data_IF_324374562153
#
_entry.id   IF_324374562153
#
_cell.length_a   1.000
_cell.length_b   1.000
_cell.length_c   1.000
_cell.angle_alpha   90.00
_cell.angle_beta   90.00
_cell.angle_gamma   90.00
#
_symmetry.space_group_name_H-M   'P 1'
#
loop_
_entity.id
_entity.type
_entity.pdbx_description
1 polymer ?
#
# COMPACT_ATOMS: atom_id res chain seq x y z
N UNK A 1 4.93 0.80 -42.97
CA UNK A 1 4.77 0.30 -41.58
C UNK A 1 4.86 -1.25 -42.13
N UNK A 2 6.18 -2.24 -41.34
CA UNK A 2 6.72 -3.25 -41.92
C UNK A 2 5.78 -4.44 -41.34
N UNK A 3 4.95 -5.41 -41.55
CA UNK A 3 4.31 -6.48 -41.33
C UNK A 3 5.32 -7.14 -40.53
N UNK A 4 5.61 -7.80 -39.15
CA UNK A 4 6.04 -8.28 -39.05
C UNK A 4 5.27 -10.02 -38.66
N UNK A 5 5.67 -10.93 -39.32
CA UNK A 5 5.25 -12.37 -38.78
C UNK A 5 6.04 -13.08 -38.02
N UNK A 6 5.38 -14.09 -36.86
CA UNK A 6 6.08 -14.62 -36.21
C UNK A 6 4.89 -15.91 -36.10
N UNK A 7 6.14 -17.09 -36.23
CA UNK A 7 5.22 -18.30 -35.98
C UNK A 7 5.20 -18.85 -34.55
N UNK A 8 5.78 -18.76 -33.65
CA UNK A 8 6.24 -18.62 -32.56
C UNK A 8 4.95 -17.82 -31.60
N UNK A 9 3.60 -18.52 -30.84
CA UNK A 9 3.16 -17.91 -30.28
C UNK A 9 3.83 -17.20 -28.90
N UNK A 10 4.84 -17.82 -27.85
CA UNK A 10 4.97 -17.49 -27.17
C UNK A 10 5.90 -16.07 -27.26
N UNK A 11 6.64 -16.09 -28.54
CA UNK A 11 7.57 -14.99 -29.20
C UNK A 11 6.58 -13.77 -29.33
N UNK A 12 5.21 -13.93 -29.50
CA UNK A 12 4.25 -13.22 -30.14
C UNK A 12 3.61 -12.32 -29.35
N UNK A 13 3.17 -12.92 -27.90
CA UNK A 13 3.08 -12.81 -26.65
C UNK A 13 3.80 -11.65 -26.17
N UNK A 14 5.50 -12.32 -26.11
CA UNK A 14 6.17 -11.43 -25.62
C UNK A 14 6.49 -9.74 -26.25
N UNK A 15 6.50 -10.09 -27.83
CA UNK A 15 6.36 -8.41 -28.44
C UNK A 15 5.09 -7.74 -28.12
N UNK A 16 4.10 -8.59 -28.28
CA UNK A 16 2.58 -7.93 -27.56
C UNK A 16 2.71 -7.01 -26.23
N UNK A 17 3.04 -7.80 -25.44
CA UNK A 17 3.41 -7.46 -23.68
C UNK A 17 4.20 -6.09 -24.06
N UNK A 18 5.68 -6.51 -24.90
CA UNK A 18 6.48 -5.01 -24.76
C UNK A 18 6.08 -3.73 -25.07
N UNK A 19 5.21 -4.18 -26.21
CA UNK A 19 4.74 -3.11 -27.24
C UNK A 19 3.21 -2.11 -26.15
N UNK A 20 2.48 -3.25 -25.90
CA UNK A 20 1.31 -2.61 -24.95
C UNK A 20 1.06 -2.58 -23.84
N UNK A 21 1.64 -3.24 -23.09
CA UNK A 21 2.03 -3.37 -21.73
C UNK A 21 3.20 -2.26 -21.04
N UNK A 22 3.97 -1.57 -21.63
CA UNK A 22 5.18 -0.96 -21.43
C UNK A 22 4.68 0.52 -21.48
N UNK A 23 5.72 1.08 -20.06
CA UNK A 23 5.69 2.51 -20.21
C UNK A 23 7.08 2.55 -19.94
N UNK A 24 8.26 2.37 -21.10
CA UNK A 24 9.37 2.31 -20.48
C UNK A 24 10.30 3.87 -22.02
N UNK A 25 9.84 4.90 -21.76
CA UNK A 25 10.66 6.12 -22.36
C UNK A 25 9.99 6.34 -23.21
N UNK A 26 8.85 6.20 -23.43
CA UNK A 26 7.95 7.18 -24.75
C UNK A 26 8.18 6.51 -25.91
N UNK A 27 8.91 5.26 -26.17
CA UNK A 27 8.05 4.53 -27.63
C UNK A 27 7.71 3.02 -27.52
N UNK A 28 6.43 3.65 -27.44
CA UNK A 28 5.32 2.31 -27.86
C UNK A 28 4.30 3.05 -28.78
N UNK A 29 4.27 2.48 -29.95
CA UNK A 29 3.09 2.63 -30.96
C UNK A 29 1.91 1.57 -30.61
N UNK A 30 1.17 2.02 -30.36
CA UNK A 30 -0.51 1.91 -30.28
C UNK A 30 -0.32 1.77 -28.92
N UNK A 31 -1.26 1.71 -27.55
CA UNK A 31 -1.70 2.25 -26.40
C UNK A 31 -2.97 1.06 -26.21
N UNK A 32 -2.90 0.18 -25.64
CA UNK A 32 -4.09 -0.45 -25.36
C UNK A 32 -4.63 0.30 -24.43
N UNK A 33 -6.47 -0.15 -24.52
CA UNK A 33 -7.19 -0.09 -23.15
C UNK A 33 -6.77 -0.88 -21.68
N UNK A 34 -6.94 -0.04 -20.94
CA UNK A 34 -7.14 -1.37 -19.45
C UNK A 34 -7.45 -2.55 -19.52
N UNK A 35 -8.77 -2.92 -20.13
CA UNK A 35 -9.45 -3.65 -20.22
C UNK A 35 -8.47 -4.67 -21.60
N UNK A 36 -8.19 -4.66 -22.81
CA UNK A 36 -6.89 -4.64 -23.22
C UNK A 36 -5.78 -5.82 -22.93
N UNK A 37 -5.44 -4.51 -22.19
CA UNK A 37 -4.57 -5.35 -21.09
C UNK A 37 -4.81 -5.97 -20.40
N UNK A 38 -5.83 -5.98 -19.56
CA UNK A 38 -6.07 -7.39 -18.43
C UNK A 38 -6.30 -8.72 -19.07
N UNK A 39 -6.90 -8.50 -20.64
CA UNK A 39 -7.31 -9.46 -21.05
C UNK A 39 -6.62 -10.29 -21.78
N UNK A 40 -5.39 -9.30 -22.00
CA UNK A 40 -3.95 -10.17 -22.60
C UNK A 40 -3.38 -11.02 -21.39
N UNK A 41 -3.20 -10.03 -20.14
CA UNK A 41 -2.34 -10.48 -19.50
C UNK A 41 -2.91 -12.23 -18.56
N UNK A 42 -4.35 -11.57 -18.84
CA UNK A 42 -5.49 -12.75 -18.06
C UNK A 42 -4.92 -13.87 -19.03
N UNK A 43 -5.08 -14.14 -20.23
CA UNK A 43 -4.41 -14.67 -22.00
C UNK A 43 -3.21 -15.60 -21.29
N UNK A 44 -2.14 -14.74 -20.71
CA UNK A 44 -0.52 -14.97 -21.23
C UNK A 44 -0.10 -15.42 -20.01
N UNK A 45 -0.88 -15.17 -18.79
CA UNK A 45 -0.14 -15.19 -17.39
C UNK A 45 0.84 -14.63 -17.32
N UNK A 46 0.84 -13.41 -17.94
CA UNK A 46 2.45 -12.63 -18.20
C UNK A 46 2.66 -11.46 -16.69
N UNK A 47 1.28 -11.32 -16.27
CA UNK A 47 0.91 -10.00 -15.44
C UNK A 47 0.29 -10.42 -14.09
N UNK A 48 0.75 -10.99 -12.99
CA UNK A 48 0.68 -11.87 -12.18
C UNK A 48 -0.21 -10.82 -10.80
N UNK A 49 -1.47 -10.19 -11.04
CA UNK A 49 -2.14 -9.37 -9.91
C UNK A 49 -3.83 -9.53 -10.06
N UNK A 50 -4.67 -10.05 -9.26
CA UNK A 50 -5.63 -10.08 -9.45
C UNK A 50 -6.53 -8.78 -9.29
N UNK A 51 -7.12 -8.48 -10.11
CA UNK A 51 -7.70 -7.00 -10.73
C UNK A 51 -9.27 -6.70 -10.02
N UNK A 52 -9.28 -6.19 -8.70
CA UNK A 52 -10.49 -5.94 -7.88
C UNK A 52 -11.73 -5.62 -9.25
N UNK A 53 -12.07 -4.55 -9.65
CA UNK A 53 -12.57 -4.10 -10.21
C UNK A 53 -13.07 -4.97 -11.84
N UNK A 54 -12.82 -6.10 -11.78
CA UNK A 54 -12.84 -7.15 -12.63
C UNK A 54 -13.38 -8.17 -12.15
N UNK A 55 -13.27 -8.52 -10.88
CA UNK A 55 -14.00 -9.41 -9.68
C UNK A 55 -15.29 -8.91 -9.13
N UNK A 56 -15.45 -7.87 -9.00
CA UNK A 56 -16.51 -6.68 -8.84
C UNK A 56 -17.75 -6.98 -9.98
N UNK A 57 -17.06 -6.59 -11.18
CA UNK A 57 -18.21 -6.83 -12.65
C UNK A 57 -18.52 -8.25 -12.65
N UNK A 58 -17.62 -9.14 -12.79
CA UNK A 58 -18.42 -10.50 -12.83
C UNK A 58 -18.96 -11.26 -11.62
N UNK A 59 -18.89 -10.26 -10.35
CA UNK A 59 -20.05 -11.31 -9.38
C UNK A 59 -21.28 -10.57 -9.46
N UNK A 60 -21.34 -8.98 -9.71
CA UNK A 60 -22.71 -8.55 -10.14
C UNK A 60 -22.96 -8.63 -11.30
N UNK A 61 -22.48 -9.15 -12.68
CA UNK A 61 -22.82 -9.88 -13.91
C UNK A 61 -23.99 -10.98 -13.31
N UNK A 62 -23.36 -11.75 -12.54
CA UNK A 62 -24.06 -13.11 -12.45
C UNK A 62 -25.47 -12.67 -11.28
N UNK A 63 -24.87 -11.41 -10.55
CA UNK A 63 -26.20 -11.41 -9.49
C UNK A 63 -27.44 -10.41 -10.84
N UNK A 64 -27.03 -10.38 -11.77
CA UNK A 64 -27.68 -9.25 -12.54
C UNK A 64 -27.80 -7.99 -12.07
N UNK A 65 -27.26 -7.58 -11.33
CA UNK A 65 -26.93 -6.18 -11.00
C UNK A 65 -26.18 -4.91 -11.45
N UNK A 66 -25.85 -4.98 -12.36
CA UNK A 66 -25.26 -4.46 -13.31
C UNK A 66 -25.80 -2.99 -13.92
N UNK A 67 -25.43 -2.24 -14.11
CA UNK A 67 -25.75 -0.99 -14.57
C UNK A 67 -26.62 -0.76 -15.65
N UNK A 68 -27.64 -0.34 -16.30
CA UNK A 68 -28.24 -0.21 -17.76
C UNK A 68 -27.13 0.25 -18.51
N UNK A 69 -26.58 -0.80 -19.57
CA UNK A 69 -26.02 0.36 -20.65
C UNK A 69 -24.61 1.08 -20.41
N UNK A 70 -24.20 1.22 -19.24
CA UNK A 70 -22.99 1.84 -19.29
C UNK A 70 -21.82 1.25 -18.74
N UNK A 71 -20.48 1.42 -19.02
CA UNK A 71 -19.67 1.09 -19.25
C UNK A 71 -19.17 1.34 -17.62
N UNK A 72 -18.70 -0.16 -16.82
CA UNK A 72 -17.88 0.31 -15.43
C UNK A 72 -16.82 1.19 -15.44
N UNK A 73 -16.53 1.71 -14.96
CA UNK A 73 -15.54 2.60 -14.59
C UNK A 73 -14.30 2.35 -14.13
N UNK A 74 -14.18 0.89 -14.45
CA UNK A 74 -12.90 0.34 -13.47
C UNK A 74 -11.23 0.89 -12.92
N UNK A 75 -10.56 1.53 -13.87
CA UNK A 75 -9.85 2.45 -13.31
C UNK A 75 -10.42 3.34 -12.03
N UNK A 76 -11.63 4.32 -11.97
CA UNK A 76 -11.77 4.83 -11.15
C UNK A 76 -12.25 3.91 -9.46
N UNK A 77 -12.83 2.67 -9.93
CA UNK A 77 -13.42 1.74 -9.20
C UNK A 77 -12.16 1.14 -8.55
N UNK A 78 -11.17 0.84 -9.03
CA UNK A 78 -10.01 0.22 -8.52
C UNK A 78 -9.37 1.34 -7.72
N UNK A 79 -9.38 2.92 -7.80
CA UNK A 79 -8.76 3.76 -7.38
C UNK A 79 -9.51 3.84 -5.47
N UNK A 80 -11.12 3.96 -5.99
CA UNK A 80 -11.93 3.64 -4.47
C UNK A 80 -11.13 2.70 -3.99
N UNK A 81 -11.09 1.56 -4.05
CA UNK A 81 -10.88 -0.37 -4.11
C UNK A 81 -9.27 -0.45 -3.57
N UNK A 82 -8.54 0.88 -3.49
CA UNK A 82 -7.11 0.96 -3.97
C UNK A 82 -6.43 -0.12 -2.58
N UNK A 83 -7.02 0.62 -1.29
CA UNK A 83 -6.59 -0.20 0.03
C UNK A 83 -7.61 -0.98 0.50
N UNK A 84 -7.05 -1.93 1.41
CA UNK A 84 -7.62 -2.89 2.00
C UNK A 84 -8.91 -2.43 3.21
N UNK A 85 -8.25 -1.18 3.32
CA UNK A 85 -9.50 -0.68 4.69
C UNK A 85 -10.76 -0.40 3.78
N UNK A 86 -10.83 0.01 3.05
CA UNK A 86 -12.02 0.50 1.64
C UNK A 86 -12.92 -0.39 1.81
N UNK A 87 -11.79 -1.86 1.24
CA UNK A 87 -12.55 -3.06 0.75
C UNK A 87 -13.24 -3.66 2.10
N UNK A 88 -12.91 -3.60 2.80
CA UNK A 88 -12.80 -4.24 4.04
C UNK A 88 -14.63 -3.24 4.56
N UNK A 89 -14.61 -1.87 4.50
CA UNK A 89 -15.98 -1.03 4.53
C UNK A 89 -16.86 -1.82 3.44
N UNK A 90 -16.57 -2.02 2.06
CA UNK A 90 -17.55 -2.45 0.99
C UNK A 90 -17.37 -3.64 1.53
N UNK A 91 -16.96 -4.83 2.67
CA UNK A 91 -17.28 -6.07 2.89
C UNK A 91 -16.61 -7.03 1.60
N UNK A 92 -15.73 -6.94 1.06
CA UNK A 92 -14.62 -7.38 0.02
C UNK A 92 -13.14 -7.57 0.77
N UNK A 93 -12.57 -8.39 0.70
CA UNK A 93 -10.66 -8.42 0.65
C UNK A 93 -10.34 -9.41 -0.26
N UNK A 94 -9.25 -8.40 -0.82
CA UNK A 94 -8.11 -8.70 -1.91
C UNK A 94 -7.26 -9.01 -1.62
N UNK A 95 -6.91 -10.07 -0.79
CA UNK A 95 -5.32 -10.21 -0.13
C UNK A 95 -4.64 -11.78 -0.67
N UNK A 96 -3.71 -12.24 -0.58
CA UNK A 96 -2.38 -12.69 -1.09
C UNK A 96 -3.03 -13.15 -2.64
N UNK A 97 -3.45 -12.75 -3.63
CA UNK A 97 -4.28 -12.80 -5.17
C UNK A 97 -5.48 -13.64 -5.18
N UNK A 98 -6.49 -13.42 -3.87
CA UNK A 98 -7.81 -14.09 -3.86
C UNK A 98 -9.17 -12.66 -3.41
N UNK A 99 -9.74 -12.66 -4.10
CA UNK A 99 -11.13 -12.29 -3.78
C UNK A 99 -11.80 -12.77 -2.89
N UNK A 100 -12.12 -12.38 -1.85
CA UNK A 100 -13.03 -13.01 -0.81
C UNK A 100 -14.34 -11.64 -0.12
N UNK A 101 -14.87 -13.13 -0.19
CA UNK A 101 -16.40 -11.83 0.94
C UNK A 101 -15.99 -11.65 2.11
N UNK A 102 -16.19 -10.81 2.84
CA UNK A 102 -16.10 -10.80 4.37
C UNK A 102 -17.59 -10.63 5.26
N UNK A 103 -18.28 -9.85 4.30
CA UNK A 103 -19.88 -9.74 4.64
C UNK A 103 -20.83 -10.72 3.78
N UNK A 104 -21.64 -11.15 4.42
CA UNK A 104 -22.90 -11.72 3.22
C UNK A 104 -22.70 -11.25 2.27
N UNK A 105 -22.85 -12.12 1.50
CA UNK A 105 -23.06 -11.50 -0.45
C UNK A 105 -24.30 -11.16 -0.51
N UNK A 106 -25.72 -10.67 0.35
CA UNK A 106 -26.93 -10.54 0.11
C UNK A 106 -26.37 -9.02 0.52
N UNK A 107 -25.87 -8.57 1.33
CA UNK A 107 -25.79 -7.18 2.33
C UNK A 107 -24.05 -6.53 1.33
N UNK A 108 -23.49 -7.24 0.58
CA UNK A 108 -22.51 -6.67 0.00
C UNK A 108 -22.51 -6.44 -1.66
N UNK A 109 -23.26 -7.18 -2.18
CA UNK A 109 -23.67 -6.97 -3.46
C UNK A 109 -24.52 -5.85 -4.42
N UNK A 110 -25.65 -5.70 -3.44
CA UNK A 110 -26.36 -4.18 -3.34
C UNK A 110 -25.27 -2.66 -3.34
N UNK A 111 -24.63 -3.16 -2.09
CA UNK A 111 -23.28 -1.69 -1.67
C UNK A 111 -22.23 -1.54 -2.69
N UNK A 112 -22.19 -2.87 -3.72
CA UNK A 112 -21.23 -2.44 -4.58
C UNK A 112 -21.80 -1.82 -6.12
N UNK A 113 -23.26 -2.81 -6.40
CA UNK A 113 -24.20 -2.26 -7.50
C UNK A 113 -24.40 -0.38 -7.16
N UNK A 114 -24.33 0.04 -5.95
CA UNK A 114 -24.69 1.40 -5.78
C UNK A 114 -23.43 2.38 -6.40
N UNK A 115 -22.64 1.99 -5.72
CA UNK A 115 -20.96 2.59 -5.88
C UNK A 115 -20.81 2.57 -7.56
N UNK A 116 -20.68 1.64 -7.89
CA UNK A 116 -20.71 1.22 -9.58
C UNK A 116 -21.78 1.97 -10.44
N UNK A 117 -22.99 2.35 -10.00
CA UNK A 117 -23.89 3.19 -10.49
C UNK A 117 -23.85 4.58 -10.11
N UNK A 118 -22.98 4.68 -9.13
CA UNK A 118 -22.64 6.11 -8.75
C UNK A 118 -21.20 6.67 -8.99
N UNK A 119 -20.39 5.56 -10.41
CA UNK A 119 -19.25 5.76 -10.85
C UNK A 119 -20.16 6.36 -12.27
N UNK A 120 -20.94 5.21 -12.71
CA UNK A 120 -21.44 5.02 -14.08
C UNK A 120 -21.97 6.01 -14.28
N UNK A 121 -23.03 6.84 -13.51
CA UNK A 121 -24.27 8.25 -13.05
C UNK A 121 -22.81 9.41 -13.92
N UNK A 122 -21.73 9.31 -13.01
CA UNK A 122 -21.09 10.36 -12.84
C UNK A 122 -21.30 11.08 -11.47
N UNK A 123 -21.74 10.22 -11.14
CA UNK A 123 -22.31 11.07 -9.34
C UNK A 123 -21.04 11.37 -8.37
N UNK A 124 -20.48 10.32 -8.31
CA UNK A 124 -18.75 10.48 -8.12
C UNK A 124 -17.62 10.50 -9.37
N UNK A 125 -16.38 11.49 -9.40
CA UNK A 125 -16.15 11.63 -10.15
C UNK A 125 -14.27 11.52 -9.94
N UNK A 126 -13.74 11.15 -10.81
CA UNK A 126 -12.04 11.05 -10.93
C UNK A 126 -11.43 12.03 -9.51
N UNK A 127 -12.38 13.41 -9.40
CA UNK A 127 -11.62 13.85 -7.81
C UNK A 127 -12.16 13.36 -6.77
N UNK A 128 -13.38 12.54 -6.78
CA UNK A 128 -13.26 12.45 -5.19
C UNK A 128 -13.04 11.09 -5.43
N UNK A 129 -12.58 10.07 -5.74
CA UNK A 129 -11.80 9.19 -5.71
C UNK A 129 -10.49 8.97 -5.77
N UNK A 130 -9.92 10.20 -6.11
CA UNK A 130 -8.29 10.62 -5.99
C UNK A 130 -7.85 10.49 -4.11
N UNK A 131 -8.74 11.74 -3.32
CA UNK A 131 -7.93 11.70 -2.28
C UNK A 131 -8.53 10.16 -1.22
N UNK A 132 -7.97 10.04 -0.31
CA UNK A 132 -8.74 9.51 1.20
C UNK A 132 -9.36 9.54 1.83
N UNK A 133 -9.87 11.42 1.96
CA UNK A 133 -10.73 11.96 2.88
C UNK A 133 -11.86 11.80 1.92
N UNK A 134 -11.97 12.18 0.82
CA UNK A 134 -12.99 12.10 -0.03
C UNK A 134 -13.83 10.56 -0.33
N UNK A 135 -12.74 9.71 -0.32
CA UNK A 135 -13.03 8.48 -0.49
C UNK A 135 -13.21 8.27 0.77
N UNK A 136 -13.03 8.22 2.16
CA UNK A 136 -13.74 7.84 3.37
C UNK A 136 -14.94 8.91 3.71
N UNK A 137 -15.53 9.94 3.20
CA UNK A 137 -16.68 10.79 3.12
C UNK A 137 -17.56 9.86 2.11
N UNK A 138 -17.32 9.59 0.94
CA UNK A 138 -18.14 8.99 0.33
C UNK A 138 -18.55 7.86 0.77
N UNK A 139 -17.70 7.05 1.13
CA UNK A 139 -17.96 5.93 2.50
C UNK A 139 -18.97 5.86 3.76
N UNK A 140 -18.44 7.17 3.77
CA UNK A 140 -19.41 7.31 5.20
C UNK A 140 -20.88 7.84 5.44
N UNK A 141 -20.84 8.50 3.60
CA UNK A 141 -22.61 9.01 2.96
C UNK A 141 -22.91 7.38 3.19
N UNK A 142 -22.56 6.71 2.84
CA UNK A 142 -23.60 5.60 2.10
C UNK A 142 -23.58 4.63 3.31
N UNK A 143 -22.63 4.45 4.21
CA UNK A 143 -22.81 4.03 5.65
C UNK A 143 -24.07 5.02 6.20
N UNK A 144 -23.81 5.71 6.59
CA UNK A 144 -25.15 6.90 7.12
C UNK A 144 -26.73 6.42 6.19
N UNK A 145 -26.66 6.20 5.03
CA UNK A 145 -27.67 5.87 3.90
C UNK A 145 -28.44 4.58 4.12
N UNK A 146 -27.19 4.04 5.06
CA UNK A 146 -27.34 2.05 5.36
C UNK A 146 -27.45 1.59 4.05
N UNK A 147 -26.51 1.71 3.25
CA UNK A 147 -25.94 0.71 2.17
C UNK A 147 -25.41 -0.13 2.23
N UNK A 148 -24.07 0.35 3.21
CA UNK A 148 -22.75 -0.80 2.98
C UNK A 148 -23.54 -1.91 4.47
N UNK A 149 -22.43 -3.04 4.24
CA UNK A 149 -22.71 -4.03 4.64
C UNK A 149 -22.31 -3.59 6.54
N UNK A 150 -23.14 -4.06 7.48
CA UNK A 150 -22.65 -3.69 8.79
C UNK A 150 -21.66 -4.51 9.58
N UNK A 151 -21.63 -4.19 10.68
CA UNK A 151 -20.63 -5.45 11.51
C UNK A 151 -21.97 -6.80 11.71
N UNK A 152 -22.77 -7.08 12.18
CA UNK A 152 -24.11 -7.82 11.84
C UNK A 152 -23.76 -8.51 10.49
N UNK A 153 -23.68 -8.04 9.61
CA UNK A 153 -23.46 -8.65 8.12
C UNK A 153 -21.97 -9.89 8.52
N UNK A 154 -21.11 -9.26 9.57
CA UNK A 154 -19.95 -10.91 9.41
C UNK A 154 -20.42 -12.05 8.52
N UNK A 155 -20.03 -12.39 7.85
CA UNK A 155 -19.93 -14.13 7.97
C UNK A 155 -19.40 -14.86 9.24
N UNK A 156 -20.16 -15.15 10.03
CA UNK A 156 -19.47 -16.53 11.11
C UNK A 156 -18.81 -17.30 10.71
N UNK A 157 -17.77 -17.58 10.80
CA UNK A 157 -16.44 -18.53 10.75
C UNK A 157 -17.19 -19.73 11.32
N UNK A 158 -18.46 -19.81 11.26
CA UNK A 158 -19.40 -21.30 11.95
C UNK A 158 -18.58 -22.53 11.33
N UNK A 159 -17.80 -23.29 11.43
CA UNK A 159 -17.50 -24.73 11.46
C UNK A 159 -17.90 -25.77 9.75
N UNK A 160 -16.67 -25.51 9.28
CA UNK A 160 -16.49 -27.34 8.58
C UNK A 160 -15.28 -27.99 9.69
N UNK A 161 -15.88 -28.32 10.58
CA UNK A 161 -15.13 -29.72 11.26
C UNK A 161 -14.44 -30.07 10.19
N UNK A 162 -13.11 -30.59 9.78
CA UNK A 162 -12.31 -31.22 8.77
C UNK A 162 -12.80 -32.58 9.83
N UNK A 163 -13.33 -33.63 9.46
CA UNK A 163 -13.60 -35.01 9.71
C UNK A 163 -12.00 -35.83 9.34
N UNK A 164 -11.84 -36.51 10.92
CA UNK A 164 -10.56 -37.09 10.94
C UNK A 164 -10.43 -38.59 9.65
N UNK A 165 -10.09 -38.14 8.58
CA UNK A 165 -9.63 -39.27 7.44
C UNK A 165 -8.12 -39.67 8.04
N UNK A 166 -8.21 -41.30 7.62
CA UNK A 166 -6.95 -41.84 7.81
C UNK A 166 -5.53 -41.34 7.46
N UNK A 167 -4.52 -42.37 8.67
CA UNK A 167 -3.27 -42.42 8.41
C UNK A 167 -2.84 -42.15 7.29
N UNK A 168 -1.67 -41.27 6.57
CA UNK A 168 -0.97 -41.62 5.69
C UNK A 168 0.17 -41.39 6.06
N UNK A 169 1.58 -42.08 5.70
CA UNK A 169 2.84 -42.17 5.96
C UNK A 169 3.53 -40.77 6.55
N UNK A 170 4.34 -41.12 7.38
CA UNK A 170 5.52 -39.99 7.48
C UNK A 170 6.50 -39.51 6.59
N UNK A 171 6.03 -38.24 6.27
CA UNK A 171 6.43 -36.76 5.59
C UNK A 171 7.68 -36.96 6.26
N UNK A 172 8.59 -36.24 5.78
CA UNK A 172 9.71 -35.93 6.68
C UNK A 172 9.58 -34.43 7.00
N UNK A 173 10.26 -34.16 8.66
CA UNK A 173 10.58 -33.17 8.78
C UNK A 173 10.58 -31.68 8.22
N UNK A 174 9.59 -30.70 8.38
CA UNK A 174 9.89 -29.12 7.43
C UNK A 174 11.72 -29.20 8.47
N UNK A 175 12.36 -29.33 6.99
CA UNK A 175 13.95 -28.65 7.64
C UNK A 175 13.44 -26.96 7.83
N UNK A 176 13.43 -26.74 8.77
CA UNK A 176 13.34 -24.99 9.85
C UNK A 176 13.87 -24.17 8.53
N UNK A 177 12.99 -23.38 7.96
CA UNK A 177 13.41 -22.51 7.27
C UNK A 177 14.21 -21.64 7.74
N UNK A 178 15.45 -21.33 7.27
CA UNK A 178 16.18 -20.41 7.57
C UNK A 178 15.81 -19.27 7.30
N UNK A 179 16.05 -17.79 8.76
CA UNK A 179 15.34 -16.82 8.39
C UNK A 179 15.48 -16.20 7.33
N UNK A 180 14.44 -15.44 6.68
CA UNK A 180 15.18 -14.84 5.22
C UNK A 180 15.14 -13.40 5.49
N UNK A 181 16.92 -13.15 5.18
CA UNK A 181 17.18 -12.21 5.33
C UNK A 181 16.45 -10.61 4.83
N UNK A 182 16.22 -9.68 5.78
CA UNK A 182 16.15 -8.51 5.01
C UNK A 182 16.72 -7.92 3.86
N UNK A 183 15.99 -7.96 3.16
CA UNK A 183 16.81 -7.36 1.43
C UNK A 183 16.85 -6.02 1.47
N UNK A 184 15.40 -5.86 1.89
CA UNK A 184 15.32 -3.79 1.81
C UNK A 184 15.36 -3.15 3.16
N UNK A 185 15.13 -1.75 3.01
CA UNK A 185 15.48 -0.75 4.18
C UNK A 185 13.16 -1.04 4.89
N UNK A 186 12.40 -1.05 3.80
CA UNK A 186 11.16 -1.24 4.41
C UNK A 186 11.01 -2.15 3.94
N UNK A 187 10.13 -3.47 4.76
CA UNK A 187 9.07 -4.29 4.40
C UNK A 187 8.32 -4.15 3.85
N UNK A 188 8.14 -5.12 2.93
CA UNK A 188 7.01 -5.51 2.14
C UNK A 188 5.45 -5.87 3.06
N UNK A 189 5.40 -4.85 3.72
CA UNK A 189 4.14 -4.67 4.52
C UNK A 189 3.19 -3.32 4.36
N UNK A 190 1.64 -3.50 4.32
CA UNK A 190 1.23 -2.61 4.35
C UNK A 190 1.16 -1.56 6.00
N UNK A 191 1.66 -0.84 6.16
CA UNK A 191 1.50 0.22 7.06
C UNK A 191 0.72 1.27 7.02
N UNK A 192 -0.22 1.14 6.12
CA UNK A 192 -1.68 1.96 6.24
C UNK A 192 -1.24 3.51 6.15
N UNK A 193 -0.19 3.96 5.18
CA UNK A 193 -0.21 5.06 4.90
C UNK A 193 -0.92 5.75 4.24
N UNK A 194 -1.66 7.09 4.49
CA UNK A 194 -2.69 7.87 3.34
C UNK A 194 -1.97 8.87 2.63
N UNK A 195 -1.54 8.02 1.69
CA UNK A 195 -0.96 8.88 0.89
C UNK A 195 -1.69 10.38 -0.67
N UNK A 196 -1.59 11.04 0.88
CA UNK A 196 -2.81 12.46 -0.01
C UNK A 196 -1.48 13.15 -0.97
N UNK A 197 -2.08 14.27 -1.84
CA UNK A 197 -1.58 15.24 -2.89
C UNK A 197 -0.12 15.63 -2.43
N UNK A 198 -0.05 15.84 -0.89
CA UNK A 198 1.07 17.03 -0.27
C UNK A 198 2.15 16.12 -0.06
N UNK A 199 2.11 14.72 -0.23
CA UNK A 199 3.15 13.09 0.48
C UNK A 199 3.55 13.09 -0.86
N UNK A 200 3.73 13.58 -2.43
CA UNK A 200 3.89 13.02 -3.40
C UNK A 200 5.42 12.91 -3.05
N UNK A 201 6.26 13.48 -2.65
CA UNK A 201 7.60 13.33 -2.84
C UNK A 201 8.11 12.28 -1.61
N UNK A 202 7.51 12.50 -0.11
CA UNK A 202 7.50 10.93 0.71
C UNK A 202 7.35 10.04 0.29
N UNK A 203 5.83 9.90 -0.76
CA UNK A 203 5.51 8.42 -1.23
C UNK A 203 6.82 7.84 -2.55
N UNK A 204 7.49 8.87 -3.00
CA UNK A 204 8.44 8.53 -4.13
C UNK A 204 9.56 8.25 -3.61
N UNK A 205 10.17 8.74 -2.13
CA UNK A 205 11.02 8.03 -1.34
C UNK A 205 11.11 7.01 -1.25
N UNK A 206 9.54 6.53 0.09
CA UNK A 206 9.18 5.38 0.28
C UNK A 206 8.93 4.32 -0.61
N UNK A 207 8.87 4.36 -1.43
CA UNK A 207 8.37 3.42 -2.66
C UNK A 207 10.32 3.04 -3.23
N UNK A 208 11.01 4.45 -3.53
CA UNK A 208 12.62 3.57 -3.58
C UNK A 208 12.84 3.02 -2.41
N UNK A 209 12.66 3.39 -1.56
CA UNK A 209 12.83 2.23 0.26
C UNK A 209 12.18 0.96 0.47
N UNK A 210 11.73 0.81 -0.13
CA UNK A 210 10.62 -0.48 -0.23
C UNK A 210 10.48 -1.30 -1.06
N UNK A 211 10.31 -0.84 -2.85
CA UNK A 211 10.52 -1.26 -4.22
C UNK A 211 11.82 -1.78 -4.34
N UNK A 212 13.21 -0.35 -4.76
CA UNK A 212 13.96 -0.32 -5.37
C UNK A 212 15.45 -0.41 -4.97
N UNK A 213 15.46 -0.06 -3.77
CA UNK A 213 16.82 -0.14 -3.10
C UNK A 213 17.45 -1.32 -2.41
N UNK A 214 18.40 -2.18 -2.65
CA UNK A 214 19.17 -3.25 -1.69
C UNK A 214 19.92 -2.61 -0.86
N UNK A 215 19.45 -3.00 0.81
CA UNK A 215 20.54 -3.05 1.74
C UNK A 215 21.93 -3.27 1.59
N UNK A 216 22.47 -4.44 0.86
CA UNK A 216 23.21 -4.34 0.86
C UNK A 216 24.31 -3.85 -1.08
N UNK A 217 23.31 -3.72 -1.83
CA UNK A 217 23.75 -2.56 -3.10
C UNK A 217 23.68 -1.32 -2.79
N UNK A 218 23.00 -1.03 -1.86
CA UNK A 218 23.01 0.83 -2.11
C UNK A 218 22.82 0.95 -0.70
N UNK A 219 23.85 0.86 0.62
CA UNK A 219 23.59 1.04 1.45
C UNK A 219 23.96 3.21 1.62
N UNK A 220 24.53 3.72 0.89
CA UNK A 220 24.81 4.82 0.72
C UNK A 220 23.00 5.65 0.68
N UNK A 221 22.86 5.27 -0.29
CA UNK A 221 21.48 5.71 -1.13
C UNK A 221 20.50 5.53 -0.13
N UNK A 222 20.30 4.21 0.50
CA UNK A 222 19.10 4.16 1.48
C UNK A 222 19.57 5.27 3.16
N UNK A 223 20.88 5.41 3.36
CA UNK A 223 21.11 6.43 4.27
C UNK A 223 20.50 7.52 3.93
N UNK A 224 21.01 8.03 3.19
CA UNK A 224 20.26 9.60 2.77
C UNK A 224 19.08 9.32 2.55
N UNK A 225 18.19 8.72 2.16
CA UNK A 225 16.90 8.86 1.70
C UNK A 225 16.17 8.42 2.85
N UNK A 226 16.34 7.87 3.57
CA UNK A 226 15.90 7.34 5.33
C UNK A 226 16.01 8.48 5.82
N UNK A 227 17.23 9.10 5.86
CA UNK A 227 17.53 10.38 6.88
C UNK A 227 15.51 11.51 6.42
N UNK A 228 15.85 11.46 4.95
CA UNK A 228 15.62 12.95 4.06
C UNK A 228 13.65 12.41 4.10
N UNK A 229 13.29 11.09 4.28
CA UNK A 229 11.96 10.38 4.58
C UNK A 229 11.50 10.92 6.47
N UNK A 230 12.04 10.81 7.15
CA UNK A 230 12.07 10.86 8.42
C UNK A 230 11.68 12.45 8.48
N UNK A 231 12.77 13.14 7.94
CA UNK A 231 12.91 15.13 8.15
C UNK A 231 11.25 15.41 7.34
N UNK A 232 11.33 14.41 6.35
CA UNK A 232 9.79 15.09 5.66
C UNK A 232 8.78 14.60 6.44
N UNK A 233 8.63 13.61 6.98
CA UNK A 233 7.69 13.12 7.80
C UNK A 233 7.24 14.26 8.98
N UNK A 234 8.49 14.00 9.61
CA UNK A 234 8.07 15.29 10.93
C UNK A 234 7.81 16.13 10.43
N UNK A 235 8.01 17.21 9.46
CA UNK A 235 8.12 18.38 8.76
C UNK A 235 6.21 18.09 8.25
N UNK A 236 5.95 16.93 7.75
CA UNK A 236 4.37 17.21 7.48
C UNK A 236 3.72 16.95 8.70
N UNK A 237 4.02 16.53 9.53
CA UNK A 237 3.39 16.39 10.95
C UNK A 237 3.20 17.81 11.73
N UNK A 238 4.08 18.49 11.95
CA UNK A 238 4.77 20.02 12.12
C UNK A 238 4.23 20.99 12.25
N UNK A 239 3.29 20.74 10.61
CA UNK A 239 2.44 21.88 9.75
C UNK A 239 1.24 21.15 9.84
N UNK A 240 0.59 20.13 9.45
CA UNK A 240 -0.97 19.48 9.73
C UNK A 240 -1.30 19.62 11.45
N UNK A 241 -0.26 19.29 12.98
CA UNK A 241 -0.67 19.63 13.91
C UNK A 241 -0.17 20.68 14.11
N UNK A 242 0.07 21.92 13.60
CA UNK A 242 0.36 23.42 14.14
C UNK A 242 0.83 23.57 15.46
N UNK A 243 2.18 22.84 15.31
CA UNK A 243 2.81 22.29 16.90
C UNK A 243 3.46 23.73 16.80
N UNK A 244 3.35 23.93 18.18
CA UNK A 244 3.76 25.74 18.35
C UNK A 244 5.58 25.26 19.49
N UNK A 245 5.54 24.21 19.68
CA UNK A 245 6.82 23.39 20.77
C UNK A 245 7.86 23.25 19.60
N UNK A 246 7.76 22.82 18.24
CA UNK A 246 8.70 22.87 17.59
C UNK A 246 8.59 23.40 16.13
N UNK A 247 9.66 23.94 15.40
CA UNK A 247 9.55 24.35 14.01
C UNK A 247 10.15 23.63 13.15
N UNK A 248 9.81 24.03 11.68
CA UNK A 248 10.59 22.92 10.74
C UNK A 248 12.20 23.20 11.00
N UNK A 249 12.83 24.50 10.97
CA UNK A 249 14.26 24.86 11.17
C UNK A 249 14.78 24.03 12.16
N UNK A 250 14.06 23.89 13.07
CA UNK A 250 14.36 22.98 14.19
C UNK A 250 15.27 21.71 13.95
N UNK A 251 16.63 21.26 14.56
CA UNK A 251 17.54 20.23 14.55
C UNK A 251 15.88 18.96 14.53
N UNK A 252 16.72 18.06 13.85
CA UNK A 252 15.99 16.51 13.43
C UNK A 252 15.46 16.19 14.84
N UNK A 253 16.58 15.61 15.57
CA UNK A 253 16.19 15.29 17.24
C UNK A 253 15.26 15.63 17.85
N UNK A 254 14.96 17.42 17.91
CA UNK A 254 14.31 18.35 18.14
C UNK A 254 12.58 17.76 17.97
N UNK A 255 12.97 17.87 16.40
CA UNK A 255 11.61 17.60 15.76
C UNK A 255 10.56 16.13 16.26
N UNK A 256 11.67 15.13 16.08
CA UNK A 256 11.17 13.72 16.62
C UNK A 256 10.47 13.86 17.41
N UNK A 257 11.49 14.45 18.74
CA UNK A 257 11.14 14.12 20.21
C UNK A 257 9.38 14.89 20.32
N UNK A 258 9.32 16.08 19.63
CA UNK A 258 8.48 17.04 19.95
C UNK A 258 6.67 16.31 19.39
N UNK A 259 6.80 15.65 18.33
CA UNK A 259 6.49 15.19 17.35
C UNK A 259 5.73 14.10 18.33
N UNK A 260 6.98 13.02 18.50
CA UNK A 260 6.35 11.85 19.51
C UNK A 260 5.80 12.45 20.57
N UNK A 261 5.94 13.06 21.50
CA UNK A 261 4.95 13.42 22.60
C UNK A 261 4.19 14.56 22.57
N UNK A 262 3.60 15.14 21.53
CA UNK A 262 2.46 15.76 20.96
C UNK A 262 1.32 14.37 20.63
N UNK A 263 2.14 13.33 19.80
CA UNK A 263 1.64 12.02 19.82
C UNK A 263 1.17 11.11 20.60
N UNK A 264 2.29 11.48 21.56
CA UNK A 264 1.69 10.38 22.65
C UNK A 264 1.08 11.09 23.91
N UNK A 265 0.72 12.56 23.70
CA UNK A 265 -0.26 13.18 24.38
C UNK A 265 -1.56 12.94 23.99
N UNK A 266 -1.75 12.62 22.80
CA UNK A 266 -3.05 12.18 21.72
C UNK A 266 -3.31 11.00 21.66
N UNK A 267 -2.63 10.34 22.64
CA UNK A 267 -2.49 8.51 23.20
C UNK A 267 -2.71 7.78 21.67
N UNK A 268 -1.61 8.18 20.50
CA UNK A 268 -1.70 7.54 19.29
C UNK A 268 -0.55 6.88 19.76
N UNK A 269 1.00 7.13 20.00
CA UNK A 269 1.80 6.27 20.38
C UNK A 269 1.99 5.79 22.22
N UNK A 270 2.56 4.73 22.55
CA UNK A 270 3.02 4.23 23.85
C UNK A 270 4.03 4.79 24.58
N UNK A 271 3.52 5.18 26.01
CA UNK A 271 4.80 5.69 26.97
C UNK A 271 5.68 5.04 26.78
N UNK A 272 6.25 3.82 26.44
CA UNK A 272 7.36 3.54 26.43
C UNK A 272 8.18 3.42 25.34
N UNK A 273 7.44 3.62 23.94
CA UNK A 273 7.97 4.17 22.97
C UNK A 273 8.54 5.63 22.88
N UNK A 274 7.66 6.51 24.03
CA UNK A 274 8.17 7.96 23.69
C UNK A 274 9.41 7.97 24.22
N UNK A 275 9.81 6.82 25.70
CA UNK A 275 11.14 6.63 26.04
C UNK A 275 12.04 6.61 25.46
N UNK A 276 11.87 5.61 24.24
CA UNK A 276 13.30 5.15 22.98
C UNK A 276 13.33 6.23 22.42
N UNK A 277 12.16 7.28 21.91
CA UNK A 277 12.66 8.26 20.98
C UNK A 277 12.82 9.19 21.83
N UNK A 278 13.09 9.54 23.25
CA UNK A 278 13.45 10.45 23.38
C UNK A 278 15.05 9.99 23.75
N UNK A 279 15.34 8.63 24.20
CA UNK A 279 16.68 8.56 24.19
C UNK A 279 17.84 8.43 22.76
N UNK A 280 16.70 9.21 21.66
CA UNK A 280 17.59 9.13 20.83
C UNK A 280 18.74 10.49 21.11
N UNK A 281 18.08 11.54 21.99
CA UNK A 281 18.79 13.29 21.79
C UNK A 281 20.35 12.60 22.86
N UNK A 282 20.58 11.58 23.29
CA UNK A 282 21.73 10.85 24.44
C UNK A 282 22.65 9.82 24.26
N UNK A 283 22.24 8.67 23.47
CA UNK A 283 23.12 7.75 23.10
C UNK A 283 24.11 7.85 21.69
N UNK A 284 25.08 7.24 22.77
CA UNK A 284 26.57 7.02 21.47
C UNK A 284 26.59 5.77 21.06
N UNK A 285 25.81 4.83 21.07
CA UNK A 285 25.73 3.89 20.12
C UNK A 285 24.38 3.29 19.14
N UNK A 286 24.68 3.58 17.89
CA UNK A 286 24.03 2.78 16.61
C UNK A 286 22.52 3.45 16.48
N UNK A 287 22.12 4.13 17.17
CA UNK A 287 20.33 4.19 16.60
C UNK A 287 20.27 5.96 17.09
N UNK A 288 21.46 6.86 16.64
CA UNK A 288 21.26 8.30 17.06
C UNK A 288 20.97 8.86 15.49
N UNK A 289 19.84 10.00 15.56
CA UNK A 289 20.11 11.20 14.14
C UNK A 289 21.22 11.37 13.86
N UNK A 290 21.93 11.70 14.90
CA UNK A 290 23.79 11.85 14.91
C UNK A 290 24.66 11.12 13.53
N UNK A 291 23.89 10.06 13.93
CA UNK A 291 24.67 8.86 12.95
C UNK A 291 24.10 9.11 11.88
N UNK A 292 22.88 9.26 11.08
CA UNK A 292 22.34 9.46 10.39
C UNK A 292 22.65 11.06 9.13
N UNK A 293 23.08 11.71 10.35
CA UNK A 293 23.83 12.95 9.73
C UNK A 293 25.32 12.34 9.27
N UNK A 294 25.84 11.65 10.15
CA UNK A 294 27.76 11.43 9.55
C UNK A 294 27.42 10.05 8.47
N UNK A 295 26.32 9.79 8.30
CA UNK A 295 26.56 9.05 7.01
C UNK A 295 26.42 9.74 5.94
N UNK A 296 26.06 10.97 5.65
CA UNK A 296 25.98 11.93 4.86
C UNK A 296 26.63 12.79 4.83
N UNK A 297 27.67 13.99 5.70
CA UNK A 297 29.09 14.53 6.04
C UNK A 297 29.99 13.73 6.60
N UNK A 298 30.64 12.88 6.79
CA UNK A 298 31.37 12.29 7.48
C UNK A 298 32.35 11.22 6.22
N UNK A 299 33.17 11.63 5.70
CA UNK A 299 34.14 10.61 4.76
C UNK A 299 34.62 9.56 5.33
N UNK A 300 34.61 9.21 6.47
CA UNK A 300 35.21 7.78 7.34
C UNK A 300 34.13 7.23 7.43
N UNK A 301 32.41 7.41 7.68
CA UNK A 301 31.92 6.65 8.34
C UNK A 301 30.53 5.75 7.30
N UNK A 302 30.81 4.74 7.04
CA UNK A 302 30.00 4.13 6.18
C UNK A 302 28.68 3.55 6.73
N UNK A 303 27.71 3.68 6.42
CA UNK A 303 26.46 2.96 6.48
C UNK A 303 26.37 1.44 6.18
N UNK A 304 25.96 0.66 7.65
CA UNK A 304 26.00 -0.88 7.41
C UNK A 304 24.35 -1.35 7.22
N UNK A 305 24.14 -2.22 7.02
CA UNK A 305 22.52 -2.64 6.91
C UNK A 305 21.88 -2.93 7.85
N UNK A 306 22.55 -3.74 8.70
CA UNK A 306 22.04 -4.00 10.45
C UNK A 306 21.25 -2.26 10.92
N UNK A 307 22.53 -1.21 10.74
CA UNK A 307 21.95 -0.51 11.85
C UNK A 307 21.23 0.15 10.56
N UNK A 308 20.71 0.90 9.24
CA UNK A 308 19.97 1.27 8.60
C UNK A 308 18.56 0.69 9.32
N UNK A 309 18.12 -0.85 9.44
CA UNK A 309 17.38 -1.67 9.59
C UNK A 309 16.70 -1.53 11.43
N UNK A 310 17.96 -1.52 12.32
CA UNK A 310 17.56 -0.83 13.31
C UNK A 310 16.96 0.51 13.31
N UNK A 311 17.47 1.65 12.76
CA UNK A 311 16.73 2.89 12.51
C UNK A 311 15.74 2.76 12.07
N UNK A 312 15.01 2.42 11.36
CA UNK A 312 14.01 2.18 10.98
C UNK A 312 13.11 1.61 11.00
N UNK A 313 13.31 0.62 11.97
CA UNK A 313 12.42 -0.28 12.92
C UNK A 313 11.85 0.34 13.88
N UNK A 314 12.97 1.37 14.69
CA UNK A 314 12.94 2.22 15.47
C UNK A 314 11.90 3.36 15.27
N UNK A 315 11.82 4.02 14.13
CA UNK A 315 11.14 5.02 13.93
C UNK A 315 10.26 4.73 12.92
N UNK A 316 9.54 3.61 12.51
CA UNK A 316 8.63 3.65 11.38
C UNK A 316 7.42 3.70 11.86
N UNK A 317 7.35 3.46 13.51
CA UNK A 317 6.00 3.85 13.93
C UNK A 317 5.31 5.31 13.95
N UNK A 318 6.58 5.96 14.15
CA UNK A 318 6.81 7.57 14.37
C UNK A 318 6.33 8.23 12.98
N UNK A 319 7.31 7.83 12.07
CA UNK A 319 7.12 7.99 11.07
C UNK A 319 5.52 8.37 9.74
N UNK A 320 4.89 7.01 10.54
CA UNK A 320 3.87 6.63 9.64
C UNK A 320 2.91 7.45 10.09
N UNK A 321 2.52 7.47 11.76
CA UNK A 321 1.60 8.32 12.63
C UNK A 321 2.13 10.20 11.49
N UNK A 322 2.73 10.27 11.69
CA UNK A 322 3.76 11.88 10.91
C UNK A 322 3.04 11.73 9.65
N UNK A 323 3.05 11.20 8.87
CA UNK A 323 2.32 10.75 7.19
C UNK A 323 1.10 10.76 7.45
N UNK A 324 0.42 10.50 8.44
CA UNK A 324 -1.02 10.12 8.35
C UNK A 324 -1.91 11.51 9.42
N UNK A 325 -1.15 12.25 9.85
CA UNK A 325 -1.87 13.63 9.97
C UNK A 325 -2.34 14.36 8.69
#
# INVERSE_FOLDING_TARGET
MTCRVETDRDKIDEILFRRHTGSQGGVGQANWDGRMKTTFVNRTGKGGGLNVADEIEERLAQANLLPDRKKVPRSNLNRLLSAEPFRNRVGISASKGKFQFIRKEEAVLPALARIVDDLANRRITLDDVWDVDRKSDYLDALEKEGILPSAADAIDAGGKKAAKGKADKPTAKPKAQKPQRRTRLIPDVDYGVAWSGRLQRHRAIWEELQFNLELESHPNAIAVLCRVLIELSVDNYIRQASLTTVVEPDALVKKLVGCAEDLGAKGKVAKRYLEVVRKARNMDAIISVDTLNKYVHSSSLAPAPDHLTAIWDTFAELIVHCLNE
#
